data_IF_928463369186
#
_entry.id   IF_928463369186
#
_cell.length_a   1.000
_cell.length_b   1.000
_cell.length_c   1.000
_cell.angle_alpha   90.00
_cell.angle_beta   90.00
_cell.angle_gamma   90.00
#
_symmetry.space_group_name_H-M   'P 1'
#
loop_
_entity.id
_entity.type
_entity.pdbx_description
1 polymer ?
#
# COMPACT_ATOMS: atom_id res chain seq x y z
N UNK A 1 -1.36 2.45 1.58
CA UNK A 1 -2.21 3.49 0.98
C UNK A 1 -2.40 3.27 -0.42
N UNK A 2 -3.36 3.70 -0.82
CA UNK A 2 -3.52 3.61 -2.35
C UNK A 2 -4.12 4.87 -3.25
N UNK A 3 -3.10 5.89 -4.05
CA UNK A 3 -3.31 6.44 -4.16
C UNK A 3 -4.05 6.67 -6.19
N UNK A 4 -5.07 7.08 -6.31
CA UNK A 4 -5.66 6.96 -7.67
C UNK A 4 -5.31 8.45 -8.19
N UNK A 5 -5.32 8.70 -9.39
CA UNK A 5 -5.47 9.83 -10.09
C UNK A 5 -5.57 9.57 -11.63
N UNK A 6 -6.50 10.46 -12.50
CA UNK A 6 -6.47 10.43 -14.18
C UNK A 6 -5.15 11.87 -14.79
N UNK A 7 -4.59 12.20 -13.99
CA UNK A 7 -3.40 12.90 -14.18
C UNK A 7 -3.84 14.17 -13.83
N UNK A 8 -4.77 15.05 -14.00
CA UNK A 8 -5.18 16.07 -13.84
C UNK A 8 -4.40 16.92 -12.37
N UNK A 9 -3.37 17.43 -12.05
CA UNK A 9 -2.71 17.74 -11.52
C UNK A 9 -3.27 19.85 -11.43
N UNK A 10 -4.68 20.06 -11.09
CA UNK A 10 -4.95 21.48 -11.07
C UNK A 10 -4.20 22.41 -9.87
N UNK A 11 -3.63 21.60 -8.87
CA UNK A 11 -3.65 22.15 -7.52
C UNK A 11 -1.93 22.83 -7.32
N UNK A 12 -0.80 22.69 -8.50
CA UNK A 12 0.43 23.48 -8.34
C UNK A 12 1.14 22.93 -7.17
N UNK A 13 0.84 22.04 -6.62
CA UNK A 13 1.14 21.86 -4.97
C UNK A 13 2.41 20.02 -5.67
N UNK A 14 3.50 20.38 -5.27
CA UNK A 14 4.06 18.97 -5.25
C UNK A 14 3.55 18.06 -4.31
N UNK A 15 2.78 17.03 -4.83
CA UNK A 15 2.45 15.90 -4.32
C UNK A 15 3.33 14.87 -4.08
N UNK A 16 4.46 15.01 -4.59
CA UNK A 16 5.45 14.34 -3.95
C UNK A 16 6.48 14.71 -2.79
N UNK A 17 6.11 16.18 -2.40
CA UNK A 17 6.14 16.82 -1.20
C UNK A 17 5.32 16.35 -0.07
N UNK A 18 4.21 16.12 -0.58
CA UNK A 18 3.07 15.72 -0.14
C UNK A 18 3.15 14.61 1.02
N UNK A 19 3.05 13.37 0.14
CA UNK A 19 4.00 12.32 0.12
C UNK A 19 4.97 11.99 1.09
N UNK A 20 6.27 12.93 1.17
CA UNK A 20 7.00 12.45 1.91
C UNK A 20 6.86 13.45 3.54
N UNK A 21 5.89 13.97 3.07
CA UNK A 21 5.27 14.84 4.82
C UNK A 21 4.31 13.80 5.41
N UNK A 22 3.31 13.17 4.85
CA UNK A 22 2.80 11.98 5.27
C UNK A 22 3.37 10.69 5.83
N UNK A 23 4.73 11.00 5.08
CA UNK A 23 5.99 9.64 5.93
C UNK A 23 6.29 10.45 7.18
N UNK A 24 7.06 11.38 7.20
CA UNK A 24 7.01 11.37 8.54
C UNK A 24 6.41 12.15 9.04
N UNK A 25 5.15 12.07 9.34
CA UNK A 25 3.99 12.22 9.89
C UNK A 25 3.98 10.84 10.69
N UNK A 26 3.34 9.81 9.45
CA UNK A 26 3.24 8.53 9.73
C UNK A 26 4.11 7.41 9.96
N UNK A 27 5.14 7.43 9.39
CA UNK A 27 6.25 6.67 8.93
C UNK A 27 7.10 6.20 10.35
N UNK A 28 6.86 6.91 11.09
CA UNK A 28 8.06 6.47 12.24
C UNK A 28 7.08 5.06 12.96
N UNK A 29 5.79 5.15 13.24
CA UNK A 29 5.82 3.63 13.80
C UNK A 29 4.80 2.39 13.05
N UNK A 30 4.42 2.72 11.76
CA UNK A 30 3.16 2.40 10.98
C UNK A 30 3.82 1.38 9.67
N UNK A 31 4.70 1.19 8.96
CA UNK A 31 5.39 0.94 7.95
C UNK A 31 4.73 1.08 6.79
N UNK A 32 4.28 2.69 6.83
CA UNK A 32 3.65 3.22 5.53
C UNK A 32 4.22 2.85 4.27
N UNK A 33 3.53 2.08 3.05
CA UNK A 33 3.78 1.95 1.75
C UNK A 33 2.54 2.94 1.45
N UNK A 34 3.19 3.27 -0.18
CA UNK A 34 2.58 4.15 -0.86
C UNK A 34 2.28 3.20 -2.40
N UNK A 35 0.87 2.70 -3.04
CA UNK A 35 1.09 2.30 -4.23
C UNK A 35 -0.10 3.53 -4.76
N UNK A 36 0.83 3.73 -6.16
CA UNK A 36 -0.08 4.99 -7.03
C UNK A 36 -0.63 3.94 -8.22
N UNK A 37 -1.82 4.71 -8.40
CA UNK A 37 -2.80 3.65 -9.72
C UNK A 37 -2.97 5.22 -10.74
N UNK A 38 -2.55 4.65 -11.81
CA UNK A 38 -3.32 5.96 -13.17
C UNK A 38 -4.51 5.18 -13.80
N UNK A 39 -5.50 6.05 -13.70
CA UNK A 39 -6.71 6.21 -14.34
C UNK A 39 -6.89 6.80 -15.49
N UNK A 40 -6.99 6.12 -17.07
CA UNK A 40 -7.33 6.78 -18.06
C UNK A 40 -6.30 7.07 -18.83
N UNK A 41 -6.13 6.64 -20.19
CA UNK A 41 -5.41 7.30 -20.99
C UNK A 41 -4.50 8.33 -21.22
N UNK A 42 -5.06 9.29 -20.68
CA UNK A 42 -4.27 10.46 -20.04
C UNK A 42 -3.04 10.42 -19.29
N UNK A 43 -2.99 8.93 -18.36
CA UNK A 43 -1.87 8.55 -17.88
C UNK A 43 -0.99 7.51 -18.60
N UNK A 44 -0.20 8.17 -19.89
CA UNK A 44 0.19 7.24 -21.12
C UNK A 44 1.98 6.87 -20.40
N UNK A 45 2.49 6.03 -20.68
CA UNK A 45 3.97 5.83 -19.92
C UNK A 45 4.46 6.82 -20.96
N UNK A 46 5.73 8.09 -19.75
CA UNK A 46 6.12 8.82 -20.72
C UNK A 46 6.04 9.72 -19.96
N UNK A 47 4.05 9.91 -19.80
CA UNK A 47 3.39 11.76 -19.44
C UNK A 47 4.60 12.27 -18.41
N UNK A 48 3.77 13.08 -17.93
CA UNK A 48 4.62 14.24 -16.57
C UNK A 48 3.60 13.71 -15.30
N UNK A 49 2.66 13.00 -16.01
CA UNK A 49 1.42 12.75 -15.02
C UNK A 49 1.98 11.21 -14.27
N UNK A 50 2.35 10.32 -15.24
CA UNK A 50 2.85 9.18 -15.13
C UNK A 50 4.43 9.34 -14.35
N UNK A 51 4.87 9.91 -14.72
CA UNK A 51 6.21 10.23 -13.40
C UNK A 51 5.70 10.79 -12.09
N UNK A 52 4.98 11.45 -12.36
CA UNK A 52 4.64 12.00 -10.99
C UNK A 52 4.36 10.94 -10.13
N UNK A 53 3.14 10.29 -10.51
CA UNK A 53 2.82 9.27 -9.99
C UNK A 53 3.80 7.86 -9.75
N UNK A 54 5.17 7.86 -10.34
CA UNK A 54 6.25 7.13 -10.16
C UNK A 54 7.11 7.25 -8.62
N UNK A 55 7.22 8.97 -9.19
CA UNK A 55 7.99 9.81 -8.11
C UNK A 55 7.23 9.42 -6.26
N UNK A 56 5.96 9.63 -6.59
CA UNK A 56 5.27 9.55 -5.39
C UNK A 56 5.51 7.99 -4.79
N UNK A 57 5.18 6.54 -5.54
CA UNK A 57 5.36 5.46 -5.57
C UNK A 57 6.49 5.30 -4.63
N UNK A 58 7.69 5.50 -5.66
CA UNK A 58 9.24 5.76 -5.04
C UNK A 58 9.22 6.27 -3.83
N UNK A 59 9.27 7.31 -3.30
CA UNK A 59 9.22 8.37 -2.08
C UNK A 59 9.33 7.02 -1.13
N UNK A 60 7.95 6.32 -1.07
CA UNK A 60 7.33 4.83 -0.07
C UNK A 60 8.18 3.61 -0.83
N UNK A 61 8.93 3.06 -1.25
CA UNK A 61 8.72 1.56 -1.43
C UNK A 61 7.84 1.12 -2.01
N UNK A 62 6.79 1.75 -2.59
CA UNK A 62 5.23 1.33 -3.49
C UNK A 62 5.57 0.58 -4.54
N UNK A 63 4.86 0.44 -5.61
CA UNK A 63 4.46 0.40 -7.24
C UNK A 63 3.54 1.08 -7.72
N UNK A 64 3.58 1.74 -8.89
CA UNK A 64 2.90 2.68 -9.58
C UNK A 64 1.92 1.06 -10.63
N UNK A 65 0.98 1.34 -10.57
CA UNK A 65 -0.56 0.88 -11.61
C UNK A 65 -1.04 1.52 -12.47
N UNK A 66 -1.52 0.84 -13.67
CA UNK A 66 -2.46 1.52 -14.42
C UNK A 66 -3.35 0.92 -14.76
N UNK A 67 -4.58 1.75 -14.85
CA UNK A 67 -5.67 0.72 -14.93
C UNK A 67 -6.86 1.14 -15.51
N UNK A 68 -7.27 0.79 -16.70
CA UNK A 68 -7.81 1.50 -17.86
C UNK A 68 -9.64 1.00 -17.37
N UNK A 69 -9.62 -0.27 -16.58
CA UNK A 69 -10.83 -1.25 -16.62
C UNK A 69 -11.09 -1.59 -15.07
N UNK A 70 -12.50 -1.71 -15.32
CA UNK A 70 -12.98 -1.64 -13.49
C UNK A 70 -12.01 -2.83 -13.32
N UNK A 71 -11.71 -4.22 -14.24
CA UNK A 71 -11.23 -5.66 -13.92
C UNK A 71 -9.91 -5.43 -13.66
N UNK A 72 -9.03 -4.67 -14.80
CA UNK A 72 -7.79 -4.20 -14.47
C UNK A 72 -7.60 -3.09 -12.86
N UNK A 73 -8.65 -2.70 -12.46
CA UNK A 73 -8.46 -2.19 -11.08
C UNK A 73 -8.83 -2.82 -10.01
N UNK A 74 -9.74 -4.38 -9.99
CA UNK A 74 -9.81 -5.00 -9.15
C UNK A 74 -8.66 -6.19 -8.99
N UNK A 75 -8.07 -5.90 -10.21
CA UNK A 75 -6.79 -7.12 -10.16
C UNK A 75 -5.51 -6.26 -9.64
N UNK A 76 -5.50 -4.93 -9.72
CA UNK A 76 -4.63 -4.17 -8.76
C UNK A 76 -4.59 -4.32 -7.04
N UNK A 77 -6.04 -4.38 -7.03
CA UNK A 77 -6.62 -4.15 -5.74
C UNK A 77 -6.28 -5.57 -5.37
N UNK A 78 -6.21 -6.79 -5.48
CA UNK A 78 -5.90 -8.36 -5.19
C UNK A 78 -4.95 -7.92 -5.18
N UNK A 79 -3.67 -7.71 -5.68
CA UNK A 79 -2.23 -7.65 -6.12
C UNK A 79 -1.58 -6.80 -5.01
N UNK A 80 -2.26 -5.78 -4.76
CA UNK A 80 -1.68 -4.84 -3.31
C UNK A 80 -2.69 -5.27 -1.76
N UNK A 81 -3.28 -6.31 -1.81
CA UNK A 81 -4.06 -6.90 -0.73
C UNK A 81 -2.90 -8.00 -0.95
N UNK A 82 -2.88 -8.79 -1.96
CA UNK A 82 -2.24 -9.97 -1.20
C UNK A 82 -0.74 -9.67 -1.20
N UNK A 83 0.19 -8.42 -1.27
CA UNK A 83 1.58 -8.07 -0.84
C UNK A 83 1.39 -7.55 0.25
N UNK A 84 0.31 -7.51 0.79
CA UNK A 84 0.35 -6.32 2.35
C UNK A 84 1.02 -7.07 3.37
N UNK A 85 2.06 -7.01 3.43
CA UNK A 85 2.55 -7.64 5.06
C UNK A 85 2.02 -7.06 6.13
N UNK A 86 0.90 -6.57 6.42
CA UNK A 86 0.40 -5.93 7.26
C UNK A 86 -0.53 -7.28 7.74
N UNK A 87 -1.34 -7.77 6.99
CA UNK A 87 -1.92 -9.14 7.12
C UNK A 87 -1.71 -10.36 7.10
N UNK A 88 -0.35 -10.54 7.02
CA UNK A 88 1.07 -11.20 7.10
C UNK A 88 0.94 -11.36 8.65
N UNK A 89 1.69 -9.74 9.08
CA UNK A 89 2.69 -9.66 10.67
C UNK A 89 0.92 -9.90 11.35
N UNK A 90 -0.50 -9.67 10.94
CA UNK A 90 -1.57 -9.73 11.88
C UNK A 90 -1.82 -11.22 12.08
N UNK A 91 -1.72 -12.04 10.96
CA UNK A 91 -1.90 -13.33 10.92
C UNK A 91 -0.65 -14.29 11.90
N UNK A 92 0.58 -13.37 11.91
CA UNK A 92 1.69 -14.09 12.37
C UNK A 92 1.14 -14.14 14.09
N UNK A 93 0.67 -12.74 14.31
CA UNK A 93 0.70 -11.80 15.57
C UNK A 93 -0.44 -12.91 16.55
N UNK A 94 -1.61 -13.14 15.47
CA UNK A 94 -2.90 -14.06 16.02
C UNK A 94 -2.19 -15.50 16.01
N UNK A 95 -1.35 -15.95 15.75
CA UNK A 95 -0.72 -17.27 15.42
C UNK A 95 -0.03 -17.30 16.85
N UNK A 96 0.60 -16.75 17.00
CA UNK A 96 1.85 -16.63 18.17
C UNK A 96 1.00 -16.68 20.06
N UNK A 97 -0.36 -15.77 19.84
CA UNK A 97 -1.15 -15.60 21.04
C UNK A 97 -2.15 -16.91 21.02
N UNK A 98 -2.39 -17.63 19.69
CA UNK A 98 -3.29 -18.54 19.63
C UNK A 98 -2.63 -19.98 20.30
N UNK A 99 -1.29 -20.02 19.66
CA UNK A 99 0.01 -21.02 20.35
C UNK A 99 0.38 -20.67 21.91
N UNK A 100 0.59 -19.80 22.41
CA UNK A 100 0.79 -19.51 23.40
C UNK A 100 -0.38 -19.74 24.23
N UNK A 101 -1.68 -19.46 23.78
CA UNK A 101 -2.71 -20.44 24.45
C UNK A 101 -3.01 -22.07 24.72
N UNK A 102 -2.93 -22.14 23.46
CA UNK A 102 -2.83 -23.55 23.48
C UNK A 102 -1.44 -24.11 24.35
N UNK A 103 -0.68 -23.85 24.47
CA UNK A 103 0.58 -24.35 24.90
C UNK A 103 0.32 -24.21 26.66
N UNK A 104 -0.14 -23.28 27.32
CA UNK A 104 -0.58 -22.91 28.26
C UNK A 104 -1.67 -24.00 29.03
N UNK A 105 -2.79 -24.44 28.02
CA UNK A 105 -3.75 -25.39 28.17
C UNK A 105 -3.61 -26.97 28.35
N UNK A 106 -2.29 -26.94 27.42
CA UNK A 106 -2.10 -28.92 27.34
C UNK A 106 -1.26 -28.92 28.48
N UNK A 107 -0.18 -27.39 28.85
CA UNK A 107 0.20 -27.74 30.50
C UNK A 107 -0.62 -27.72 31.61
N UNK A 108 -1.92 -27.45 31.27
CA UNK A 108 -2.25 -27.55 32.51
C UNK A 108 -3.36 -28.83 32.68
N UNK A 109 -3.66 -29.09 31.59
CA UNK A 109 -4.86 -30.48 31.57
C UNK A 109 -3.80 -31.77 31.57
N UNK A 110 -2.47 -31.78 30.94
CA UNK A 110 -1.29 -32.98 31.72
C UNK A 110 -0.32 -33.12 32.07
N UNK A 111 -0.58 -31.71 33.12
CA UNK A 111 0.31 -31.72 34.31
C UNK A 111 -0.56 -31.84 35.80
#
# INVERSE_FOLDING_TARGET
MIFISDGGDGSGKDCVAIIRQLKEQYGVNHNFVCHTVGVDSGISQGSSAAQLLTNMAAARGGRTYSANTSDDLKTVFNHIAANSTTSVALVERFSAILAQKISVKIMIDYL
#
